data_IF_711936980523
#
_entry.id   IF_711936980523
#
_cell.length_a   1.000
_cell.length_b   1.000
_cell.length_c   1.000
_cell.angle_alpha   90.00
_cell.angle_beta   90.00
_cell.angle_gamma   90.00
#
_symmetry.space_group_name_H-M   'P 1'
#
loop_
_entity.id
_entity.type
_entity.pdbx_description
1 polymer ?
#
# COMPACT_ATOMS: atom_id res chain seq x y z
N UNK A 1 -15.88 5.94 28.56
CA UNK A 1 -15.38 6.21 27.32
C UNK A 1 -14.23 5.29 27.09
N UNK A 2 -14.52 4.11 26.54
CA UNK A 2 -13.34 2.93 26.35
C UNK A 2 -12.91 3.25 25.31
N UNK A 3 -11.68 3.40 25.02
CA UNK A 3 -10.63 3.51 23.88
C UNK A 3 -10.74 2.34 22.78
N UNK A 4 -11.28 2.49 21.72
CA UNK A 4 -11.30 1.15 20.60
C UNK A 4 -10.10 0.27 20.76
N UNK A 5 -9.84 -0.22 21.28
CA UNK A 5 -8.48 -1.33 21.02
C UNK A 5 -8.12 -1.71 19.81
N UNK A 6 -9.17 -2.66 18.69
CA UNK A 6 -9.13 -2.51 17.68
C UNK A 6 -7.94 -1.18 16.78
N UNK A 7 -8.25 0.38 17.31
CA UNK A 7 -7.50 1.59 16.78
C UNK A 7 -6.02 1.31 17.03
N UNK A 8 -6.07 0.86 18.95
CA UNK A 8 -4.71 1.00 19.24
C UNK A 8 -3.64 0.03 18.46
N UNK A 9 -4.08 -1.72 18.66
CA UNK A 9 -3.32 -2.13 17.21
C UNK A 9 -2.95 -1.55 16.15
N UNK A 10 -3.39 -1.39 14.97
CA UNK A 10 -3.59 -0.69 14.15
C UNK A 10 -2.42 0.17 13.77
N UNK A 11 -2.23 0.89 14.75
CA UNK A 11 -1.32 1.38 14.82
C UNK A 11 0.54 1.09 15.45
N UNK A 12 0.09 -0.28 16.02
CA UNK A 12 1.40 -0.80 16.22
C UNK A 12 2.29 -1.48 14.96
N UNK A 13 1.67 -1.80 14.40
CA UNK A 13 1.94 -3.04 12.90
C UNK A 13 2.29 -2.00 11.88
N UNK A 14 1.80 -0.95 11.33
CA UNK A 14 2.85 -0.11 10.13
C UNK A 14 2.83 1.06 10.86
N UNK A 15 4.24 1.49 10.70
CA UNK A 15 4.58 2.78 11.19
C UNK A 15 4.30 3.85 9.79
N UNK A 16 3.71 3.07 8.71
CA UNK A 16 3.54 3.50 7.71
C UNK A 16 1.88 4.91 7.91
N UNK A 17 1.30 4.70 8.53
CA UNK A 17 0.46 5.93 9.54
C UNK A 17 0.98 6.85 9.75
N UNK A 18 2.09 6.74 9.53
CA UNK A 18 2.71 8.38 10.27
C UNK A 18 3.60 8.99 8.94
N UNK A 19 2.50 8.58 8.21
CA UNK A 19 3.07 9.55 6.82
C UNK A 19 2.02 10.86 6.44
N UNK A 20 2.70 12.22 7.04
CA UNK A 20 2.16 13.33 7.16
C UNK A 20 0.81 13.26 7.79
N UNK A 21 0.23 13.85 9.28
CA UNK A 21 -0.73 14.61 9.04
C UNK A 21 -0.42 16.27 8.71
N UNK A 22 -1.34 16.06 7.48
CA UNK A 22 -1.34 16.92 6.52
C UNK A 22 -1.82 17.84 7.61
N UNK A 23 -1.33 19.28 6.99
CA UNK A 23 -1.16 20.56 7.34
C UNK A 23 -2.47 20.73 8.40
N UNK A 24 -2.24 20.91 9.64
CA UNK A 24 -3.66 21.36 10.44
C UNK A 24 -4.37 22.64 9.60
N UNK A 25 -5.67 22.42 8.92
CA UNK A 25 -6.53 23.14 8.11
C UNK A 25 -7.05 23.72 9.32
N UNK A 26 -6.71 24.84 9.97
CA UNK A 26 -7.51 25.43 10.58
C UNK A 26 -8.97 25.84 10.49
N UNK A 27 -9.84 25.29 10.59
CA UNK A 27 -11.13 25.67 10.36
C UNK A 27 -11.76 25.21 8.84
N UNK A 28 -11.85 24.45 8.48
CA UNK A 28 -12.11 23.40 7.59
C UNK A 28 -13.50 22.78 7.43
N UNK A 29 -14.87 22.95 6.40
CA UNK A 29 -15.57 21.77 6.15
C UNK A 29 -15.74 20.46 5.49
N UNK A 30 -15.82 19.51 6.03
CA UNK A 30 -16.28 18.51 5.52
C UNK A 30 -16.48 18.68 3.67
N UNK A 31 -15.27 18.42 3.46
CA UNK A 31 -15.08 18.43 1.99
C UNK A 31 -15.49 16.91 0.89
N UNK A 32 -16.46 17.08 0.18
CA UNK A 32 -16.46 15.48 -0.63
C UNK A 32 -16.14 16.02 -1.76
N UNK A 33 -15.54 14.92 -2.71
CA UNK A 33 -15.42 14.92 -4.25
C UNK A 33 -15.44 13.63 -4.70
N UNK A 34 -15.48 13.49 -5.81
CA UNK A 34 -16.07 12.76 -6.68
C UNK A 34 -14.86 11.91 -7.30
N UNK A 35 -14.22 11.05 -7.16
CA UNK A 35 -12.85 10.21 -7.91
C UNK A 35 -13.33 9.08 -8.64
N UNK A 36 -12.36 9.18 -9.77
CA UNK A 36 -12.58 7.49 -10.61
C UNK A 36 -11.81 6.73 -9.63
N UNK A 37 -11.07 7.00 -8.98
CA UNK A 37 -9.82 6.05 -8.43
C UNK A 37 -9.43 6.03 -7.01
N UNK A 38 -9.31 5.10 -6.03
CA UNK A 38 -8.89 3.66 -6.41
C UNK A 38 -10.49 3.12 -7.36
N UNK A 39 -11.83 3.27 -6.44
CA UNK A 39 -13.09 2.81 -6.99
C UNK A 39 -13.97 4.18 -7.55
N UNK A 40 -14.77 4.36 -8.62
CA UNK A 40 -15.56 5.35 -9.06
C UNK A 40 -15.99 5.97 -7.76
N UNK A 41 -16.83 6.81 -7.35
CA UNK A 41 -17.27 7.32 -6.00
C UNK A 41 -17.37 8.65 -5.68
N UNK A 42 -17.98 8.85 -4.62
CA UNK A 42 -17.75 10.14 -3.48
C UNK A 42 -16.81 9.66 -2.81
N UNK A 43 -15.66 10.70 -1.91
CA UNK A 43 -15.09 10.91 -1.18
C UNK A 43 -15.52 11.56 -0.08
N UNK A 44 -14.70 11.43 1.05
CA UNK A 44 -15.26 12.59 1.73
C UNK A 44 -13.81 12.83 2.74
N UNK A 45 -13.23 13.71 2.52
CA UNK A 45 -12.34 14.40 3.70
C UNK A 45 -12.39 14.65 5.24
N UNK A 46 -11.97 14.08 6.25
CA UNK A 46 -12.43 14.43 7.62
C UNK A 46 -10.77 14.63 8.11
N UNK A 47 -10.94 15.94 8.84
CA UNK A 47 -9.25 16.82 8.47
C UNK A 47 -8.76 15.71 9.81
N UNK A 48 -9.24 15.27 10.43
CA UNK A 48 -8.17 13.89 11.31
C UNK A 48 -7.78 13.03 10.86
N UNK A 49 -8.48 12.33 9.91
CA UNK A 49 -8.60 10.75 9.56
C UNK A 49 -8.04 11.13 7.67
N UNK A 50 -8.26 12.08 7.20
CA UNK A 50 -8.41 12.03 6.00
C UNK A 50 -8.74 11.66 4.87
N UNK A 51 -8.85 11.19 3.63
CA UNK A 51 -9.88 10.65 2.71
C UNK A 51 -10.30 9.64 3.09
N UNK A 52 -12.00 8.82 2.82
CA UNK A 52 -12.41 8.40 2.86
C UNK A 52 -13.51 8.01 1.87
N UNK A 53 -13.52 6.95 0.90
CA UNK A 53 -14.99 6.53 0.19
C UNK A 53 -16.21 6.57 0.92
N UNK A 54 -17.13 7.38 1.31
CA UNK A 54 -18.31 7.01 1.65
C UNK A 54 -19.66 6.21 0.68
N UNK A 55 -19.10 6.68 -0.87
CA UNK A 55 -20.32 6.11 -1.55
C UNK A 55 -19.58 5.47 -3.05
N UNK A 56 -20.05 4.40 -3.74
CA UNK A 56 -19.50 3.85 -4.95
C UNK A 56 -20.68 4.64 -5.80
N UNK A 57 -20.47 4.66 -6.93
CA UNK A 57 -21.56 4.56 -8.52
C UNK A 57 -21.96 3.73 -8.52
N UNK A 58 -23.17 3.60 -8.73
CA UNK A 58 -24.02 2.94 -8.48
C UNK A 58 -24.91 2.36 -7.48
N UNK A 59 -24.35 3.21 -6.81
CA UNK A 59 -24.98 2.50 -5.06
C UNK A 59 -26.04 3.26 -4.43
N UNK A 60 -27.26 3.14 -4.49
CA UNK A 60 -27.97 4.28 -3.58
C UNK A 60 -27.97 5.10 -2.41
N UNK A 61 -27.03 3.88 -1.79
CA UNK A 61 -26.87 4.14 0.15
C UNK A 61 -25.18 4.27 0.32
N UNK A 62 -25.03 5.31 1.05
CA UNK A 62 -24.09 5.28 1.77
C UNK A 62 -23.35 4.03 1.72
N UNK A 63 -22.00 3.72 2.10
CA UNK A 63 -21.03 2.79 2.97
C UNK A 63 -21.12 2.96 4.32
N UNK A 64 -22.24 1.82 5.04
CA UNK A 64 -21.87 1.80 6.06
C UNK A 64 -20.49 2.03 7.16
N UNK A 65 -19.25 1.22 6.19
CA UNK A 65 -18.13 2.38 7.21
C UNK A 65 -17.44 3.05 6.19
N UNK A 66 -17.28 4.44 6.17
CA UNK A 66 -16.29 4.92 4.97
C UNK A 66 -14.93 3.97 5.14
N UNK A 67 -14.57 3.85 4.08
CA UNK A 67 -13.54 3.24 3.93
C UNK A 67 -12.12 4.40 3.60
N UNK A 68 -11.24 3.96 4.24
CA UNK A 68 -10.12 5.20 4.56
C UNK A 68 -9.37 5.20 3.33
N UNK A 69 -8.74 5.70 2.16
CA UNK A 69 -7.98 6.29 1.14
C UNK A 69 -6.59 7.01 1.80
N UNK A 70 -4.89 6.00 1.29
CA UNK A 70 -4.10 6.73 1.65
C UNK A 70 -3.43 7.03 0.22
N UNK A 71 -2.59 8.07 0.31
CA UNK A 71 -1.68 8.41 -0.84
C UNK A 71 -0.22 7.30 -1.07
N UNK A 72 -0.25 6.66 -1.59
CA UNK A 72 0.76 5.67 -1.72
C UNK A 72 2.56 6.80 -2.54
N UNK A 73 3.22 7.04 -2.01
CA UNK A 73 4.52 7.37 -2.54
C UNK A 73 5.31 6.41 -3.34
N UNK A 74 4.98 5.01 -3.28
CA UNK A 74 5.75 4.36 -4.34
C UNK A 74 5.18 4.14 -5.59
N UNK A 75 3.67 3.85 -5.89
CA UNK A 75 2.72 3.89 -7.10
C UNK A 75 2.27 5.06 -7.09
N UNK A 76 2.78 6.00 -6.47
CA UNK A 76 2.32 7.58 -6.93
C UNK A 76 0.77 7.77 -6.54
N UNK A 77 -0.06 7.20 -5.89
CA UNK A 77 -1.48 7.34 -6.36
C UNK A 77 -2.64 6.91 -5.06
N UNK A 78 -3.34 7.09 -5.07
CA UNK A 78 -4.34 7.02 -3.79
C UNK A 78 -4.85 5.44 -4.01
N UNK A 79 -4.64 4.35 -2.73
CA UNK A 79 -5.22 3.35 -2.70
C UNK A 79 -5.80 3.41 -1.35
N UNK A 80 -6.61 2.43 -1.46
CA UNK A 80 -7.21 2.08 0.45
C UNK A 80 -6.23 1.54 1.16
N UNK A 81 -6.53 2.05 2.68
CA UNK A 81 -5.83 2.00 3.54
C UNK A 81 -5.57 0.34 3.80
N UNK A 82 -6.94 -0.38 4.15
CA UNK A 82 -6.38 -1.76 3.70
C UNK A 82 -5.16 -2.27 2.44
N UNK A 83 -5.31 -2.18 1.35
CA UNK A 83 -4.39 -2.47 0.16
C UNK A 83 -3.26 -2.13 0.70
N UNK A 84 -2.87 -1.14 0.88
CA UNK A 84 -1.83 -0.25 1.22
C UNK A 84 -1.20 -1.47 2.32
N UNK A 85 -1.87 -1.87 3.17
CA UNK A 85 -1.98 -2.95 4.58
C UNK A 85 -1.48 -4.71 4.00
N UNK A 86 -1.72 -4.62 2.93
CA UNK A 86 -1.90 -5.77 2.34
C UNK A 86 -0.84 -6.46 1.33
N UNK A 87 -0.36 -4.85 0.80
CA UNK A 87 1.03 -4.76 0.22
C UNK A 87 2.38 -4.51 0.77
N UNK A 88 2.18 -4.33 1.98
CA UNK A 88 3.41 -3.98 3.33
C UNK A 88 3.74 -5.49 4.08
N UNK A 89 4.85 -5.89 3.94
CA UNK A 89 5.81 -6.75 4.85
C UNK A 89 6.83 -6.73 5.18
N UNK A 90 7.32 -7.06 6.20
CA UNK A 90 8.59 -7.14 7.06
C UNK A 90 9.34 -8.45 6.82
N UNK A 91 10.36 -8.28 6.05
CA UNK A 91 11.30 -9.26 5.64
C UNK A 91 13.00 -8.49 6.47
N UNK A 92 13.27 -9.37 6.80
CA UNK A 92 15.18 -9.35 7.18
C UNK A 92 16.10 -9.71 5.83
N UNK A 93 16.65 -8.85 5.48
CA UNK A 93 17.54 -9.28 4.18
C UNK A 93 18.99 -8.20 4.43
N UNK A 94 19.70 -9.39 3.82
CA UNK A 94 21.32 -8.85 3.83
C UNK A 94 21.19 -7.78 2.07
N UNK A 95 21.47 -6.29 2.51
CA UNK A 95 21.40 -5.26 2.01
C UNK A 95 22.48 -5.06 1.23
N UNK A 96 23.77 -5.50 1.78
CA UNK A 96 25.42 -5.62 1.42
C UNK A 96 25.66 -6.67 2.19
N UNK A 97 26.78 -7.39 1.18
CA UNK A 97 27.80 -8.75 1.32
C UNK A 97 28.19 -8.57 2.82
N UNK A 98 28.19 -9.11 3.59
CA UNK A 98 29.08 -8.85 5.17
C UNK A 98 28.44 -8.31 6.07
N UNK A 99 27.17 -8.13 5.68
CA UNK A 99 26.21 -6.36 6.65
C UNK A 99 25.19 -7.61 7.36
N UNK A 100 24.94 -7.43 8.13
CA UNK A 100 24.09 -7.81 9.30
C UNK A 100 22.40 -8.00 8.63
N UNK A 101 21.78 -9.10 8.73
CA UNK A 101 20.25 -8.69 8.11
C UNK A 101 19.79 -7.52 8.76
N UNK A 102 19.02 -6.24 7.76
CA UNK A 102 18.23 -5.61 8.25
C UNK A 102 16.86 -5.92 7.82
N UNK A 103 15.92 -5.72 9.21
CA UNK A 103 14.64 -5.32 8.90
C UNK A 103 14.03 -4.81 8.24
N UNK A 104 13.37 -4.60 6.97
CA UNK A 104 12.96 -3.57 5.98
C UNK A 104 11.38 -3.85 5.79
N UNK A 105 10.85 -2.67 5.87
CA UNK A 105 9.13 -2.84 4.84
C UNK A 105 9.28 -2.70 3.78
N UNK A 106 8.93 -4.24 2.78
CA UNK A 106 8.88 -4.15 1.50
C UNK A 106 7.30 -4.05 1.16
N UNK A 107 7.30 -3.51 -0.40
CA UNK A 107 5.84 -2.54 -0.74
C UNK A 107 5.83 -3.93 -2.09
N UNK A 108 4.44 -4.78 -2.34
CA UNK A 108 4.04 -5.24 -3.57
C UNK A 108 3.94 -4.10 -4.29
N UNK A 109 4.09 -4.32 -5.82
CA UNK A 109 3.90 -3.56 -7.03
C UNK A 109 2.48 -4.23 -7.57
N UNK A 110 1.97 -3.59 -8.46
CA UNK A 110 0.69 -3.55 -9.13
C UNK A 110 0.60 -5.20 -9.76
N UNK A 111 2.28 -5.71 -10.17
CA UNK A 111 2.45 -6.71 -10.57
C UNK A 111 1.55 -8.07 -10.70
N UNK A 112 1.88 -8.26 -8.68
CA UNK A 112 1.41 -9.21 -7.79
C UNK A 112 2.40 -9.93 -7.29
N UNK A 113 3.61 -9.78 -7.75
CA UNK A 113 4.94 -10.71 -7.68
C UNK A 113 6.33 -9.86 -7.67
N UNK A 114 6.75 -8.48 -7.78
CA UNK A 114 7.50 -7.56 -7.81
C UNK A 114 7.64 -6.90 -6.39
N UNK A 115 8.13 -6.71 -5.31
CA UNK A 115 8.53 -6.04 -3.94
C UNK A 115 9.73 -5.40 -4.57
N UNK A 116 9.39 -4.31 -2.99
CA UNK A 116 10.21 -3.15 -3.15
C UNK A 116 10.32 -2.55 -2.20
N UNK A 117 11.66 -2.57 -1.61
CA UNK A 117 12.13 -1.99 -0.49
C UNK A 117 11.66 0.00 -0.44
N UNK A 118 10.33 -0.16 0.29
CA UNK A 118 9.67 1.57 1.00
C UNK A 118 10.15 1.84 1.77
N UNK A 119 11.06 1.19 2.70
CA UNK A 119 10.62 1.82 4.05
C UNK A 119 12.27 1.29 5.10
N UNK A 120 13.08 2.11 5.84
CA UNK A 120 13.99 1.51 6.36
C UNK A 120 13.49 1.01 7.35
N UNK A 121 15.12 0.16 8.04
CA UNK A 121 14.35 -0.26 9.33
C UNK A 121 13.70 0.69 10.49
N UNK A 122 13.94 1.65 10.31
CA UNK A 122 13.50 3.49 11.20
C UNK A 122 12.48 3.24 10.91
N UNK A 123 11.32 2.87 9.58
CA UNK A 123 10.39 3.26 9.07
C UNK A 123 10.13 4.29 8.60
N UNK A 124 11.52 5.05 8.86
CA UNK A 124 11.30 5.90 7.29
C UNK A 124 11.76 5.76 6.09
N UNK A 125 10.32 6.61 4.77
CA UNK A 125 10.49 6.40 3.45
C UNK A 125 11.28 6.69 2.65
N UNK A 126 11.88 5.66 1.83
CA UNK A 126 12.98 5.58 1.09
C UNK A 126 12.75 5.67 -0.53
N UNK A 127 13.20 6.80 -0.79
CA UNK A 127 12.67 7.39 -2.37
C UNK A 127 13.32 6.47 -3.17
N UNK A 128 12.86 6.32 -4.59
CA UNK A 128 12.69 5.81 -5.40
C UNK A 128 14.52 6.32 -6.14
N UNK A 129 15.18 5.88 -6.99
CA UNK A 129 14.46 4.24 -7.76
C UNK A 129 14.89 3.30 -6.71
N UNK A 130 13.82 2.34 -7.03
CA UNK A 130 13.44 0.96 -6.63
C UNK A 130 14.28 -0.45 -6.86
N UNK A 131 15.44 -1.12 -5.91
CA UNK A 131 15.44 -1.95 -6.46
C UNK A 131 14.36 -3.12 -6.34
N UNK A 132 14.32 -3.96 -7.55
CA UNK A 132 13.41 -4.75 -7.16
C UNK A 132 13.68 -6.24 -6.68
N UNK A 133 12.80 -6.74 -6.16
CA UNK A 133 12.93 -8.36 -5.11
C UNK A 133 11.69 -9.02 -5.46
N UNK A 134 12.21 -10.29 -5.12
CA UNK A 134 10.98 -11.45 -5.62
C UNK A 134 10.89 -12.52 -3.80
N UNK A 135 9.60 -12.77 -4.01
CA UNK A 135 9.46 -13.62 -2.14
C UNK A 135 9.88 -14.94 -2.90
N UNK A 136 11.14 -15.40 -2.45
CA UNK A 136 10.87 -16.77 -2.58
C UNK A 136 9.86 -17.53 -1.38
N UNK A 137 9.02 -18.58 -1.95
CA UNK A 137 7.59 -19.23 -1.08
C UNK A 137 9.07 -20.25 -0.64
N UNK A 138 10.34 -20.97 -1.03
CA UNK A 138 10.67 -22.17 -0.71
C UNK A 138 11.52 -21.44 0.45
N UNK A 139 12.59 -20.87 0.39
CA UNK A 139 12.77 -20.22 1.57
C UNK A 139 12.18 -19.18 2.49
N UNK A 140 10.84 -18.85 2.48
CA UNK A 140 10.54 -17.77 2.94
C UNK A 140 11.09 -16.56 2.85
N UNK A 141 12.19 -16.16 2.21
CA UNK A 141 12.46 -15.13 2.34
C UNK A 141 12.53 -14.03 1.00
N UNK A 142 13.13 -12.77 0.59
CA UNK A 142 13.42 -11.81 -0.23
C UNK A 142 14.65 -11.66 -0.86
N UNK A 143 14.32 -12.19 -1.93
CA UNK A 143 15.97 -12.35 -2.74
C UNK A 143 16.01 -11.14 -4.38
N UNK A 144 16.66 -10.58 -4.44
CA UNK A 144 16.94 -9.91 -5.43
C UNK A 144 16.53 -10.33 -6.65
N UNK A 145 15.58 -9.76 -7.48
CA UNK A 145 15.34 -10.18 -8.72
C UNK A 145 16.87 -9.72 -9.40
N UNK A 146 16.67 -11.17 -10.66
CA UNK A 146 17.60 -11.32 -11.79
C UNK A 146 17.47 -10.29 -13.01
N UNK A 147 18.45 -9.72 -13.34
CA UNK A 147 18.17 -8.72 -14.68
C UNK A 147 17.35 -9.39 -15.83
N UNK A 148 17.33 -11.07 -15.86
CA UNK A 148 16.53 -11.96 -16.66
C UNK A 148 15.11 -11.69 -16.15
N UNK A 149 14.58 -12.24 -14.97
CA UNK A 149 13.45 -11.37 -14.19
C UNK A 149 12.56 -10.65 -14.41
N UNK A 150 13.80 -9.36 -14.33
CA UNK A 150 13.66 -7.97 -14.43
C UNK A 150 12.94 -7.54 -15.63
N UNK A 151 13.62 -7.49 -17.09
CA UNK A 151 12.99 -8.01 -18.20
C UNK A 151 11.84 -8.65 -18.37
N UNK A 152 11.83 -10.25 -18.36
CA UNK A 152 10.37 -10.47 -18.20
C UNK A 152 9.61 -9.72 -17.48
N UNK A 153 9.43 -9.79 -16.33
CA UNK A 153 8.38 -8.67 -15.96
C UNK A 153 7.77 -7.38 -16.95
N UNK A 154 9.04 -6.92 -17.40
CA UNK A 154 8.65 -5.31 -18.48
C UNK A 154 8.14 -6.01 -19.46
N UNK A 155 7.78 -7.40 -19.83
CA UNK A 155 7.58 -7.86 -21.35
C UNK A 155 6.23 -8.85 -20.95
N UNK A 156 5.82 -8.61 -20.38
CA UNK A 156 4.60 -9.70 -19.51
C UNK A 156 3.39 -9.36 -19.36
N UNK A 157 2.54 -9.01 -20.13
CA UNK A 157 1.55 -8.66 -20.22
C UNK A 157 0.28 -10.21 -19.85
N UNK A 158 -0.53 -9.89 -18.42
CA UNK A 158 -1.11 -11.17 -17.97
C UNK A 158 -1.90 -11.44 -18.69
N UNK A 159 -2.02 -12.62 -19.26
CA UNK A 159 -3.40 -12.91 -20.23
C UNK A 159 -3.91 -13.99 -19.78
N UNK A 160 -5.19 -13.64 -19.08
CA UNK A 160 -5.86 -14.56 -17.91
C UNK A 160 -6.09 -15.64 -19.10
N UNK A 161 -5.73 -17.20 -18.57
CA UNK A 161 -6.01 -18.25 -19.21
C UNK A 161 -7.55 -18.51 -18.72
N UNK A 162 -8.76 -18.06 -19.66
CA UNK A 162 -10.00 -18.81 -19.85
C UNK A 162 -9.93 -20.08 -19.74
N UNK A 163 -10.17 -21.47 -18.81
CA UNK A 163 -9.94 -22.88 -19.39
C UNK A 163 -11.46 -22.79 -20.09
N UNK A 164 -11.57 -23.00 -21.19
CA UNK A 164 -12.97 -23.67 -21.63
C UNK A 164 -13.23 -25.42 -21.88
N UNK A 165 -13.83 -25.14 -20.85
CA UNK A 165 -14.17 -27.01 -20.95
C UNK A 165 -14.93 -27.37 -22.20
N UNK A 166 -14.91 -28.57 -22.86
CA UNK A 166 -15.50 -28.80 -23.41
C UNK A 166 -15.29 -30.40 -23.26
#
# INVERSE_FOLDING_TARGET
>A
MAPNIFICLRNVICPLYWFDKGTRVVGHPTKDEHWESPVPGTYRYFPERGWHLIRRDGDEEDESEPRPVVYCRIVHRYLFASDMEKRCRYHRVHLRDGQEPQKCLFFQLDDGFTWVIGWDSRGRFIPGPYRKWCYDKENMTMRRMTSYEDSSAATSPMTSRTSSVA
#
